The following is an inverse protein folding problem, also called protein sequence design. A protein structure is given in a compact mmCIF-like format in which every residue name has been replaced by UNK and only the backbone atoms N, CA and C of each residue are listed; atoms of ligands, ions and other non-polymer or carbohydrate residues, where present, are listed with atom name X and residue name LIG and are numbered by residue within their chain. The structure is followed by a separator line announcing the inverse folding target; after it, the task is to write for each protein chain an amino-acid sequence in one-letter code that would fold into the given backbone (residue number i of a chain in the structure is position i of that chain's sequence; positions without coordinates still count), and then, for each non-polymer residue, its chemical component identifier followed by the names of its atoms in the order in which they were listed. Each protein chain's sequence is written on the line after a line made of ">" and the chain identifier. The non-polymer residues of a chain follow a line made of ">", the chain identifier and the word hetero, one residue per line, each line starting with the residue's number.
data_IF_920556230166
#
_entry.id   IF_920556230166
#
_cell.length_a   1.000
_cell.length_b   1.000
_cell.length_c   1.000
_cell.angle_alpha   90.00
_cell.angle_beta   90.00
_cell.angle_gamma   90.00
#
_symmetry.space_group_name_H-M   'P 1'
#
loop_
_entity.id
_entity.type
_entity.pdbx_description
1 polymer ?
#
# COMPACT_ATOMS: atom_id res chain seq x y z
N UNK A 1 -4.02 -11.55 -5.17
CA UNK A 1 -4.22 -10.31 -4.85
C UNK A 1 -3.30 -9.40 -3.78
N UNK A 2 -3.65 -8.31 -3.73
CA UNK A 2 -2.54 -7.65 -2.88
C UNK A 2 -3.65 -6.05 -2.41
N UNK A 3 -3.26 -5.72 -1.39
CA UNK A 3 -3.52 -4.42 -1.15
C UNK A 3 -2.54 -3.71 -0.02
N UNK A 4 -2.79 -2.53 0.07
CA UNK A 4 -2.74 -1.75 1.49
C UNK A 4 -3.30 -1.42 1.67
N UNK A 5 -3.31 -1.77 3.84
CA UNK A 5 -4.02 -1.36 4.22
C UNK A 5 -3.63 -0.70 5.08
N UNK A 6 -4.03 0.35 6.43
CA UNK A 6 -3.84 1.18 7.44
C UNK A 6 -4.73 1.05 8.47
N UNK A 7 -4.40 0.38 9.80
CA UNK A 7 -5.58 0.74 10.92
C UNK A 7 -4.93 2.41 11.24
N UNK A 8 -6.38 3.55 11.50
CA UNK A 8 -5.81 4.57 11.28
C UNK A 8 -5.97 4.83 13.25
N UNK A 9 -7.06 4.16 13.60
CA UNK A 9 -7.77 4.10 15.21
C UNK A 9 -7.43 2.62 15.70
N UNK A 10 -7.86 2.89 16.96
CA UNK A 10 -8.29 1.56 17.79
C UNK A 10 -10.05 1.76 17.80
N UNK A 11 -10.48 2.64 17.14
CA UNK A 11 -12.15 3.00 17.24
C UNK A 11 -12.94 1.68 16.18
N UNK A 12 -14.73 2.03 16.42
CA UNK A 12 -15.14 0.90 15.67
C UNK A 12 -15.92 -0.28 16.74
N UNK A 13 -17.33 -0.43 16.19
CA UNK A 13 -17.53 -1.61 16.82
C UNK A 13 -17.53 -2.85 16.66
N UNK A 14 -17.62 -3.87 17.18
CA UNK A 14 -17.27 -5.18 17.25
C UNK A 14 -15.59 -5.35 17.14
N UNK A 15 -14.91 -4.21 18.06
CA UNK A 15 -13.49 -4.54 18.15
C UNK A 15 -13.07 -3.69 16.88
N UNK A 16 -13.82 -3.36 16.43
CA UNK A 16 -13.06 -1.90 14.84
C UNK A 16 -12.22 -2.94 13.70
N UNK A 17 -13.22 -3.70 13.50
CA UNK A 17 -12.43 -4.85 12.46
C UNK A 17 -12.64 -3.53 10.81
N UNK A 18 -11.51 -4.37 10.40
CA UNK A 18 -11.05 -3.85 8.71
C UNK A 18 -10.50 -4.94 8.35
N UNK A 19 -10.66 -4.56 6.54
CA UNK A 19 -10.37 -5.39 5.35
C UNK A 19 -10.97 -5.66 4.53
N UNK A 20 -10.77 -6.30 3.39
CA UNK A 20 -11.86 -6.76 2.28
C UNK A 20 -12.21 -8.22 2.24
N UNK A 21 -13.63 -8.33 1.66
CA UNK A 21 -14.12 -9.47 1.59
C UNK A 21 -13.85 -9.85 0.56
N UNK A 22 -14.10 -11.03 -0.28
CA UNK A 22 -14.22 -11.87 -1.36
C UNK A 22 -15.72 -12.74 -1.04
N UNK A 23 -16.62 -11.82 -1.48
CA UNK A 23 -17.85 -11.96 -1.55
C UNK A 23 -18.04 -13.19 -3.26
N UNK A 24 -18.83 -14.69 -2.59
CA UNK A 24 -18.44 -16.04 -3.25
C UNK A 24 -19.96 -16.21 -3.61
N UNK A 25 -20.36 -16.60 -4.46
CA UNK A 25 -21.52 -17.62 -4.57
C UNK A 25 -21.71 -18.66 -3.77
N UNK A 26 -20.76 -19.21 -2.87
CA UNK A 26 -21.35 -20.26 -1.64
C UNK A 26 -20.28 -19.43 -0.50
N UNK A 27 -19.52 -18.89 -0.17
CA UNK A 27 -19.17 -18.46 0.65
C UNK A 27 -18.47 -17.29 0.54
N UNK A 28 -17.91 -16.36 1.89
CA UNK A 28 -17.01 -15.09 1.80
C UNK A 28 -16.30 -15.41 2.29
N UNK A 29 -14.57 -14.68 2.09
CA UNK A 29 -13.85 -14.68 2.88
C UNK A 29 -13.51 -13.24 3.38
N UNK A 30 -12.87 -13.17 4.40
CA UNK A 30 -12.31 -11.93 5.05
C UNK A 30 -10.63 -11.82 4.70
N UNK A 31 -9.96 -11.22 4.48
CA UNK A 31 -8.76 -10.68 4.60
C UNK A 31 -8.77 -9.48 5.03
N UNK A 32 -7.97 -8.99 6.70
CA UNK A 32 -7.61 -8.40 7.01
C UNK A 32 -7.74 -8.50 9.17
N UNK A 33 -7.81 -7.07 9.76
CA UNK A 33 -7.86 -7.26 10.99
C UNK A 33 -9.23 -7.56 11.63
N UNK A 34 -9.76 -8.77 12.04
CA UNK A 34 -11.11 -9.52 12.70
C UNK A 34 -11.51 -8.47 14.02
N UNK A 35 -12.87 -8.87 14.27
CA UNK A 35 -12.89 -8.17 15.54
C UNK A 35 -12.07 -8.38 16.73
N UNK A 36 -12.45 -9.73 16.92
CA UNK A 36 -12.39 -10.65 18.24
C UNK A 36 -10.87 -11.18 18.35
N UNK A 37 -9.99 -9.94 17.49
CA UNK A 37 -7.81 -10.33 17.60
C UNK A 37 -7.61 -9.05 17.01
N UNK A 38 -6.47 -8.79 17.38
CA UNK A 38 -5.57 -7.29 16.99
C UNK A 38 -4.12 -8.15 15.72
N UNK A 39 -4.09 -9.02 15.41
CA UNK A 39 -3.05 -9.75 14.23
C UNK A 39 -4.17 -9.43 12.84
N UNK A 40 -3.35 -9.50 12.15
CA UNK A 40 -3.79 -9.72 10.27
C UNK A 40 -4.06 -11.33 10.27
N UNK A 41 -5.44 -11.88 9.84
CA UNK A 41 -5.97 -13.12 9.36
C UNK A 41 -6.82 -13.09 8.17
N UNK A 42 -6.98 -14.75 8.01
CA UNK A 42 -8.27 -14.56 7.35
C UNK A 42 -9.51 -15.40 8.30
N UNK A 43 -11.00 -15.12 7.74
CA UNK A 43 -11.56 -16.12 8.24
C UNK A 43 -13.01 -16.01 7.67
N UNK A 44 -14.02 -16.69 8.12
CA UNK A 44 -15.24 -16.29 6.84
C UNK A 44 -16.16 -15.11 7.46
N UNK A 45 -17.15 -14.61 7.03
CA UNK A 45 -17.87 -13.70 6.94
C UNK A 45 -18.71 -13.58 7.97
N UNK A 46 -18.22 -12.42 9.35
CA UNK A 46 -19.06 -12.71 10.32
C UNK A 46 -18.11 -13.54 11.47
N UNK A 47 -16.73 -14.09 11.21
CA UNK A 47 -15.81 -14.32 12.55
C UNK A 47 -15.67 -15.68 12.14
N UNK A 48 -16.43 -16.67 11.46
CA UNK A 48 -16.28 -18.07 12.13
C UNK A 48 -14.82 -18.44 11.03
N UNK A 49 -14.04 -19.64 11.28
CA UNK A 49 -12.87 -20.74 11.06
C UNK A 49 -11.92 -19.86 10.98
N UNK A 50 -11.61 -19.03 11.53
CA UNK A 50 -10.26 -17.70 11.94
C UNK A 50 -9.40 -18.50 11.67
N UNK A 51 -8.06 -17.90 10.66
CA UNK A 51 -6.93 -18.36 10.72
C UNK A 51 -5.84 -17.38 11.23
N UNK A 52 -5.10 -16.83 12.00
CA UNK A 52 -4.14 -15.73 12.20
C UNK A 52 -2.73 -16.01 11.72
N UNK A 53 -2.04 -14.32 11.26
CA UNK A 53 -0.43 -14.51 11.71
C UNK A 53 -0.43 -14.13 13.13
N UNK A 54 0.94 -14.42 12.80
CA UNK A 54 1.77 -13.52 13.94
C UNK A 54 2.22 -11.94 13.97
N UNK A 55 1.52 -11.23 12.78
CA UNK A 55 1.49 -10.09 12.45
C UNK A 55 0.53 -9.20 13.60
N UNK A 56 0.90 -8.02 14.01
CA UNK A 56 -0.08 -7.32 15.00
C UNK A 56 -0.95 -5.99 13.75
N UNK A 57 -1.69 -5.91 13.75
CA UNK A 57 -2.11 -4.73 13.08
C UNK A 57 -2.12 -3.58 13.66
N UNK A 58 -0.97 -3.04 13.68
CA UNK A 58 -0.52 -1.88 13.96
C UNK A 58 -1.06 -0.80 14.10
N UNK A 59 -2.08 0.17 14.99
CA UNK A 59 -2.31 1.74 14.81
C UNK A 59 -1.18 2.72 13.97
N UNK A 60 -1.56 3.53 12.78
CA UNK A 60 -0.74 3.82 12.13
C UNK A 60 0.31 3.01 11.42
N UNK A 61 0.22 2.13 11.46
CA UNK A 61 1.12 1.06 10.48
C UNK A 61 0.45 0.58 9.05
N UNK A 62 0.65 1.21 8.07
CA UNK A 62 0.22 0.77 6.94
C UNK A 62 1.26 -0.94 6.26
N UNK A 63 0.34 -1.65 6.07
CA UNK A 63 0.65 -2.85 6.08
C UNK A 63 0.36 -3.54 4.09
N UNK A 64 1.11 -4.11 3.87
CA UNK A 64 0.50 -4.91 2.56
C UNK A 64 0.21 -6.43 2.55
N UNK A 65 -0.95 -6.34 2.28
CA UNK A 65 -1.54 -7.84 2.62
C UNK A 65 -1.51 -8.29 1.18
N UNK A 66 -1.09 -9.74 0.76
CA UNK A 66 -1.09 -10.59 -0.66
C UNK A 66 -1.50 -11.34 -0.04
N UNK A 67 -2.75 -11.97 -0.60
CA UNK A 67 -3.62 -13.07 -0.98
C UNK A 67 -3.37 -13.62 -1.96
N UNK A 68 -2.49 -15.06 -2.17
CA UNK A 68 -2.70 -16.05 -2.93
C UNK A 68 -3.86 -16.96 -3.05
N UNK A 69 -4.76 -17.22 -3.87
CA UNK A 69 -5.71 -18.32 -3.95
C UNK A 69 -5.85 -19.50 -4.86
N UNK A 70 -5.25 -20.45 -4.45
CA UNK A 70 -5.12 -21.65 -5.30
C UNK A 70 -6.78 -22.42 -5.26
N UNK A 71 -7.38 -22.12 -6.36
CA UNK A 71 -8.39 -22.74 -6.94
C UNK A 71 -8.56 -23.99 -7.20
N UNK A 72 -9.46 -24.78 -6.88
CA UNK A 72 -9.25 -25.94 -7.13
C UNK A 72 -10.69 -26.33 -7.15
N UNK A 73 -11.01 -28.37 -7.51
CA UNK A 73 -11.94 -28.83 -7.61
C UNK A 73 -12.96 -28.98 -5.97
N UNK A 74 -12.51 -28.45 -5.39
CA UNK A 74 -12.93 -28.66 -3.64
C UNK A 74 -12.45 -26.99 -3.00
N UNK A 75 -12.72 -27.34 -1.65
CA UNK A 75 -12.37 -26.38 -0.70
C UNK A 75 -10.89 -25.58 -1.47
N UNK A 76 -11.04 -23.95 -1.35
CA UNK A 76 -9.87 -23.75 -1.85
C UNK A 76 -8.70 -23.46 -1.14
N UNK A 77 -7.15 -23.85 -1.10
CA UNK A 77 -6.38 -23.18 -0.43
C UNK A 77 -5.90 -21.54 -0.59
N UNK A 78 -5.87 -20.97 0.77
CA UNK A 78 -6.02 -19.45 0.75
C UNK A 78 -4.98 -19.49 1.69
N UNK A 79 -3.63 -18.57 0.72
CA UNK A 79 -2.02 -18.23 1.60
C UNK A 79 -2.22 -16.44 1.41
N UNK A 80 -2.15 -16.15 2.78
CA UNK A 80 -1.99 -14.93 3.13
C UNK A 80 -0.53 -14.35 3.47
N UNK A 81 0.20 -13.52 2.85
CA UNK A 81 1.51 -12.72 3.12
C UNK A 81 1.78 -11.60 3.61
N UNK A 82 2.03 -11.30 5.09
CA UNK A 82 1.90 -9.60 5.80
C UNK A 82 2.84 -9.72 5.61
N UNK A 83 3.19 -8.45 4.81
CA UNK A 83 3.94 -7.69 4.52
C UNK A 83 5.58 -7.92 3.78
N UNK A 84 5.66 -8.54 2.94
CA UNK A 84 6.44 -9.30 2.32
C UNK A 84 7.78 -8.66 2.19
N UNK A 85 8.45 -8.84 1.93
CA UNK A 85 9.92 -8.00 1.82
C UNK A 85 10.64 -7.88 0.29
N UNK A 86 9.71 -8.77 -0.54
CA UNK A 86 10.32 -9.47 -1.60
C UNK A 86 9.59 -9.68 -2.50
N UNK A 87 9.47 -9.39 -4.08
CA UNK A 87 8.76 -9.83 -4.76
C UNK A 87 8.48 -11.13 -5.65
N UNK A 88 9.11 -12.10 -5.17
CA UNK A 88 9.53 -13.85 -5.13
C UNK A 88 8.56 -13.68 -3.78
N UNK A 89 7.44 -14.82 -3.85
CA UNK A 89 6.23 -15.74 -3.32
C UNK A 89 7.27 -16.25 -2.21
N UNK A 90 7.51 -16.02 -1.11
CA UNK A 90 7.86 -16.65 0.17
C UNK A 90 7.69 -18.19 0.24
N UNK A 91 8.42 -18.72 0.68
CA UNK A 91 7.82 -20.15 0.78
C UNK A 91 6.75 -20.83 1.47
N UNK A 92 6.65 -19.82 3.20
CA UNK A 92 5.89 -20.04 3.90
C UNK A 92 5.05 -18.31 3.86
N UNK A 93 3.99 -18.71 3.94
CA UNK A 93 2.42 -17.47 4.15
C UNK A 93 2.74 -17.72 5.71
N UNK A 94 2.03 -16.16 6.10
CA UNK A 94 2.05 -15.98 7.15
C UNK A 94 0.98 -16.44 7.83
N UNK A 95 -0.46 -16.89 7.00
CA UNK A 95 -1.42 -17.33 7.55
C UNK A 95 -1.88 -18.45 6.29
N UNK A 96 -2.33 -19.52 6.45
CA UNK A 96 -2.91 -20.68 5.82
C UNK A 96 -3.92 -21.06 5.67
N UNK A 97 -5.33 -21.22 5.12
CA UNK A 97 -6.54 -21.47 5.39
C UNK A 97 -6.70 -22.09 3.66
N UNK A 98 -7.50 -23.41 4.24
CA UNK A 98 -7.94 -24.53 3.45
C UNK A 98 -9.50 -25.55 3.73
N UNK A 99 -10.37 -24.76 4.47
CA UNK A 99 -11.52 -24.96 4.92
C UNK A 99 -12.99 -24.60 4.20
N UNK A 100 -12.32 -23.43 3.43
CA UNK A 100 -13.52 -22.57 2.98
C UNK A 100 -13.84 -23.11 1.29
N UNK A 101 -14.80 -23.18 0.74
CA UNK A 101 -15.07 -22.82 -0.96
C UNK A 101 -15.90 -21.19 -1.18
N UNK A 102 -15.21 -20.83 -1.79
CA UNK A 102 -15.93 -19.41 -2.22
C UNK A 102 -16.80 -19.71 -3.62
N UNK A 103 -16.44 -20.85 -4.24
CA UNK A 103 -17.44 -21.07 -5.54
C UNK A 103 -17.25 -19.77 -6.61
N UNK A 104 -17.86 -19.24 -7.23
CA UNK A 104 -17.55 -17.62 -8.27
C UNK A 104 -17.58 -16.73 -7.61
N UNK A 105 -16.23 -16.22 -7.12
CA UNK A 105 -16.22 -14.63 -6.82
C UNK A 105 -17.31 -13.83 -7.53
N UNK A 106 -17.76 -13.10 -6.67
CA UNK A 106 -18.94 -12.12 -7.54
C UNK A 106 -18.57 -10.85 -7.37
N UNK A 107 -17.89 -10.15 -5.95
CA UNK A 107 -17.56 -8.85 -5.66
C UNK A 107 -16.32 -9.17 -4.76
N UNK A 108 -15.89 -8.00 -4.42
CA UNK A 108 -15.05 -7.34 -3.64
C UNK A 108 -15.55 -5.88 -2.76
N UNK A 109 -15.71 -6.44 -1.58
CA UNK A 109 -16.19 -5.72 -0.66
C UNK A 109 -15.44 -4.87 0.43
N UNK A 110 -15.16 -3.33 0.75
CA UNK A 110 -13.93 -3.15 1.26
C UNK A 110 -15.20 -3.05 3.08
N UNK A 111 -15.06 -3.80 3.89
CA UNK A 111 -15.56 -4.24 5.23
C UNK A 111 -14.99 -3.68 6.53
N UNK A 112 -15.46 -3.21 6.67
CA UNK A 112 -14.77 -2.00 8.15
C UNK A 112 -15.92 -1.65 9.24
N UNK A 113 -15.66 -2.04 9.81
CA UNK A 113 -16.27 -0.96 11.58
C UNK A 113 -15.66 -0.12 11.96
N UNK A 114 -14.32 -0.25 12.00
CA UNK A 114 -13.19 0.37 12.02
C UNK A 114 -12.57 1.81 11.35
N UNK A 115 -11.86 2.46 11.82
CA UNK A 115 -11.09 3.79 10.91
C UNK A 115 -10.12 2.65 10.31
N UNK A 116 -9.84 2.48 9.02
CA UNK A 116 -8.86 2.10 8.02
C UNK A 116 -9.22 2.65 6.92
N UNK A 117 -7.56 3.05 6.33
CA UNK A 117 -7.48 3.22 5.01
C UNK A 117 -6.71 1.94 4.07
N UNK A 118 -7.25 2.31 2.48
CA UNK A 118 -7.41 1.10 1.59
C UNK A 118 -6.20 1.89 0.31
N UNK A 119 -5.19 1.25 0.10
CA UNK A 119 -4.77 1.94 -1.03
C UNK A 119 -4.00 0.26 -1.71
N UNK A 120 -3.92 0.98 -3.08
CA UNK A 120 -3.15 -0.20 -4.06
C UNK A 120 -3.40 -1.49 -4.41
N UNK A 121 -5.18 -1.62 -4.45
CA UNK A 121 -5.61 -2.93 -4.73
C UNK A 121 -5.36 -3.38 -6.07
N UNK A 122 -4.69 -4.84 -6.10
CA UNK A 122 -4.12 -5.25 -7.27
C UNK A 122 -4.80 -6.74 -7.41
N UNK A 123 -4.89 -6.91 -8.88
CA UNK A 123 -5.37 -7.98 -9.12
C UNK A 123 -3.91 -8.70 -9.87
N UNK A 124 -3.65 -10.17 -10.21
CA UNK A 124 -2.74 -10.53 -11.23
C UNK A 124 -3.13 -11.79 -10.59
N UNK A 125 -2.26 -12.93 -11.89
CA UNK A 125 -2.11 -14.40 -11.70
C UNK A 125 -0.31 -14.51 -11.14
N UNK A 126 0.45 -13.81 -10.79
CA UNK A 126 1.53 -14.10 -10.31
C UNK A 126 1.99 -13.30 -9.03
N UNK A 127 2.86 -13.24 -7.56
CA UNK A 127 2.89 -12.78 -7.02
C UNK A 127 3.49 -11.40 -6.89
N UNK A 128 4.77 -11.75 -7.82
CA UNK A 128 5.58 -10.22 -8.46
C UNK A 128 4.68 -9.46 -9.11
N UNK A 129 3.22 -10.05 -10.27
CA UNK A 129 2.24 -8.62 -10.52
C UNK A 129 1.45 -8.33 -9.31
N UNK A 130 1.52 -8.26 -8.44
CA UNK A 130 0.67 -7.65 -7.22
C UNK A 130 1.52 -7.13 -6.16
N UNK A 131 3.36 -7.60 -5.96
CA UNK A 131 3.93 -6.80 -5.22
C UNK A 131 5.18 -6.01 -5.67
N UNK A 132 5.16 -5.83 -6.77
CA UNK A 132 6.16 -4.97 -8.11
C UNK A 132 5.98 -3.52 -7.63
N UNK A 133 6.35 -3.04 -6.78
CA UNK A 133 6.98 -0.96 -6.72
C UNK A 133 7.07 -1.08 -8.13
N UNK A 134 6.27 -0.05 -8.90
CA UNK A 134 6.84 0.46 -10.02
C UNK A 134 7.74 1.46 -9.45
N UNK A 135 9.32 1.15 -10.08
CA UNK A 135 10.43 2.45 -9.74
C UNK A 135 9.81 3.70 -10.49
N UNK A 136 9.98 4.53 -9.34
CA UNK A 136 9.78 6.02 -10.30
C UNK A 136 10.87 5.72 -11.05
N UNK A 137 10.34 6.36 -12.57
CA UNK A 137 11.90 5.90 -13.97
C UNK A 137 12.37 6.79 -13.84
N UNK A 138 13.60 6.57 -12.66
CA UNK A 138 14.89 7.11 -12.47
C UNK A 138 15.29 8.42 -13.42
N UNK A 139 14.94 8.12 -14.38
CA UNK A 139 14.80 8.54 -16.19
C UNK A 139 14.36 10.04 -16.02
N UNK A 140 13.21 9.77 -15.18
CA UNK A 140 11.86 11.13 -14.84
C UNK A 140 12.55 11.72 -14.35
N UNK A 141 13.33 11.50 -13.39
CA UNK A 141 13.62 12.37 -11.74
C UNK A 141 14.53 12.97 -12.41
N UNK A 142 16.20 11.71 -13.13
CA UNK A 142 16.95 13.03 -14.28
C UNK A 142 16.74 14.01 -15.08
N UNK A 143 15.61 13.95 -15.87
CA UNK A 143 15.21 14.56 -16.87
C UNK A 143 14.87 15.75 -16.32
N UNK A 144 14.48 16.17 -15.28
CA UNK A 144 13.74 16.71 -14.36
C UNK A 144 14.52 17.74 -13.70
N UNK A 145 15.47 17.18 -13.08
CA UNK A 145 16.93 17.92 -12.47
C UNK A 145 17.69 18.66 -13.66
N UNK A 146 18.28 18.02 -14.46
CA UNK A 146 18.73 18.74 -15.87
C UNK A 146 18.55 19.62 -16.43
N UNK A 147 17.13 19.92 -16.54
CA UNK A 147 16.09 20.88 -16.78
C UNK A 147 16.21 22.31 -16.15
N UNK A 148 15.86 21.85 -14.69
CA UNK A 148 16.09 22.62 -13.75
C UNK A 148 16.86 23.28 -13.44
N UNK A 149 18.36 22.76 -13.56
CA UNK A 149 19.50 23.52 -13.67
C UNK A 149 19.52 24.51 -14.66
N UNK A 150 19.32 24.41 -15.38
CA UNK A 150 19.30 24.92 -16.90
C UNK A 150 18.99 26.38 -16.74
N UNK A 151 17.55 26.28 -16.54
CA UNK A 151 16.47 27.71 -15.98
C UNK A 151 17.52 28.82 -14.49
N UNK A 152 18.24 27.75 -13.76
CA UNK A 152 18.48 28.54 -12.41
C UNK A 152 19.39 29.59 -12.96
N UNK A 153 20.43 28.86 -13.68
CA UNK A 153 22.43 29.61 -14.46
C UNK A 153 21.67 30.32 -15.45
N UNK A 154 20.75 30.52 -16.00
CA UNK A 154 20.30 31.52 -16.98
C UNK A 154 20.04 32.65 -16.26
N UNK A 155 19.18 32.69 -15.26
CA UNK A 155 18.25 33.60 -14.40
C UNK A 155 20.02 34.41 -13.05
N UNK A 156 21.06 33.93 -12.93
CA UNK A 156 21.75 34.38 -12.36
C UNK A 156 22.81 35.32 -13.05
N UNK A 157 22.42 35.48 -14.60
CA UNK A 157 23.77 36.31 -15.08
C UNK A 157 23.29 37.82 -15.17
N UNK A 158 22.09 38.46 -14.84
CA UNK A 158 21.75 39.72 -14.87
C UNK A 158 21.74 40.91 -13.53
N UNK A 159 23.35 40.37 -13.00
CA UNK A 159 23.57 41.93 -12.11
C UNK A 159 25.13 41.92 -11.82
N UNK A 160 25.94 42.63 -13.05
CA UNK A 160 27.15 43.00 -12.51
C UNK A 160 26.85 44.49 -12.14
N UNK A 161 27.03 45.35 -11.26
CA UNK A 161 26.56 46.58 -11.39
C UNK A 161 27.63 46.87 -11.81
N UNK A 162 27.73 48.45 -12.50
CA UNK A 162 28.08 48.99 -13.76
C UNK A 162 28.62 49.73 -12.87
N UNK A 163 29.89 49.81 -12.22
CA UNK A 163 30.83 51.19 -11.84
C UNK A 163 31.12 52.31 -12.29
N UNK A 164 30.61 53.39 -12.18
CA UNK A 164 31.02 54.47 -13.14
C UNK A 164 30.96 55.71 -11.99
N UNK A 165 32.71 55.86 -11.79
CA UNK A 165 33.11 57.19 -10.81
C UNK A 165 32.37 58.57 -10.61
N UNK A 166 32.47 58.80 -9.52
CA UNK A 166 32.31 60.04 -9.22
C UNK A 166 33.67 61.41 -10.00
N UNK A 167 32.83 62.21 -10.66
CA UNK A 167 33.65 63.09 -10.57
C UNK A 167 33.84 64.63 -9.47
N UNK A 168 34.88 64.80 -8.86
CA UNK A 168 35.14 65.69 -8.08
C UNK A 168 35.86 67.16 -8.94
N UNK A 169 34.40 67.69 -8.76
CA UNK A 169 35.41 69.27 -9.44
C UNK A 169 35.15 70.30 -7.89
N UNK A 170 36.40 70.75 -7.71
CA UNK A 170 36.80 71.67 -6.82
C UNK A 170 36.46 72.63 -6.97
N UNK A 171 35.81 73.47 -5.99
CA UNK A 171 35.65 74.70 -5.65
C UNK A 171 36.65 75.97 -6.03
N UNK A 172 36.56 77.21 -6.97
CA UNK A 172 37.18 78.54 -6.50
C UNK A 172 36.57 79.39 -6.52
N UNK A 173 37.04 80.22 -5.47
CA UNK A 173 36.56 81.20 -4.68
C UNK A 173 35.47 82.12 -5.26
#
# INVERSE_FOLDING_TARGET
>A
MSFLIRRNSTAGDFGGFGGIYLDGTENDLFIGKPGASNVWSLENRGGGGLAQSNYTATVGQTTRLVLRIQVQNAAEAFALYVDPSTEQEPVSPSVRKVDLNIGQLTDIVLYTSGDFSYDEIRFGDTFASVTAVPEPSALALALVSMTGLSCVAAFRRKSLPRTAKKESTARVD
#
